data_IF_919832902109
#
_entry.id   IF_919832902109
#
_cell.length_a   1.000
_cell.length_b   1.000
_cell.length_c   1.000
_cell.angle_alpha   90.00
_cell.angle_beta   90.00
_cell.angle_gamma   90.00
#
_symmetry.space_group_name_H-M   'P 1'
#
loop_
_entity.id
_entity.type
_entity.pdbx_description
1 polymer ?
#
# COMPACT_ATOMS: atom_id res chain seq x y z
N UNK A 1 4.29 -3.39 -8.50
CA UNK A 1 4.85 -2.95 -7.08
C UNK A 1 5.60 -1.46 -7.23
N UNK A 2 4.98 -0.50 -7.92
CA UNK A 2 5.52 0.50 -8.52
C UNK A 2 5.02 2.03 -7.87
N UNK A 3 5.34 2.24 -6.55
CA UNK A 3 5.10 3.62 -6.02
C UNK A 3 6.32 3.65 -5.16
N UNK A 4 6.71 5.24 -5.36
CA UNK A 4 7.74 5.59 -4.69
C UNK A 4 7.56 5.86 -3.09
N UNK A 5 8.63 5.11 -1.94
CA UNK A 5 8.67 5.39 -0.90
C UNK A 5 7.88 6.61 0.06
N UNK A 6 6.98 6.13 1.02
CA UNK A 6 6.02 6.92 1.83
C UNK A 6 4.61 7.27 0.81
N UNK A 7 4.25 7.04 -0.56
CA UNK A 7 3.66 7.28 -1.12
C UNK A 7 2.29 6.51 -0.99
N UNK A 8 1.22 7.29 -0.82
CA UNK A 8 -0.09 6.26 -0.48
C UNK A 8 -1.29 6.39 -1.85
N UNK A 9 -1.37 4.95 -1.56
CA UNK A 9 -2.99 4.94 -2.41
C UNK A 9 -3.87 4.28 -2.01
N UNK A 10 -5.39 4.78 -2.20
CA UNK A 10 -6.54 3.54 -1.91
C UNK A 10 -7.38 3.27 -2.90
N UNK A 11 -7.33 2.49 -2.66
CA UNK A 11 -8.23 1.48 -4.09
C UNK A 11 -9.48 0.80 -3.38
N UNK A 12 -10.69 0.47 -3.71
CA UNK A 12 -12.09 0.04 -3.53
C UNK A 12 -11.90 -1.21 -4.04
N UNK A 13 -11.32 -1.61 -5.29
CA UNK A 13 -11.11 -3.38 -5.99
C UNK A 13 -9.69 -2.96 -6.71
N UNK A 14 -9.58 -4.37 -6.92
CA UNK A 14 -8.52 -4.58 -8.19
C UNK A 14 -7.53 -6.18 -8.24
N UNK A 15 -6.80 -6.18 -8.77
CA UNK A 15 -5.77 -7.22 -9.15
C UNK A 15 -4.68 -6.81 -7.76
N UNK A 16 -4.36 -8.49 -7.61
CA UNK A 16 -3.14 -8.49 -6.91
C UNK A 16 -1.86 -7.89 -7.06
N UNK A 17 -2.01 -7.64 -8.23
CA UNK A 17 -0.34 -6.64 -9.36
C UNK A 17 1.27 -7.54 -8.49
N UNK A 18 1.30 -8.80 -8.47
CA UNK A 18 2.22 -9.58 -7.40
C UNK A 18 2.09 -9.76 -6.59
N UNK A 19 1.64 -9.16 -5.48
CA UNK A 19 1.76 -9.06 -3.91
C UNK A 19 0.77 -10.46 -3.77
N UNK A 20 1.94 -11.54 -3.53
CA UNK A 20 1.28 -12.54 -2.86
C UNK A 20 0.14 -12.60 -1.49
N UNK A 21 0.79 -11.63 -0.18
CA UNK A 21 -0.44 -11.66 0.05
C UNK A 21 -2.08 -11.39 -0.24
N UNK A 22 -2.01 -10.01 -1.27
CA UNK A 22 -3.67 -9.79 -1.84
C UNK A 22 -3.96 -10.92 -2.31
N UNK A 23 -3.21 -11.83 -2.75
CA UNK A 23 -3.28 -12.76 -3.78
C UNK A 23 -4.24 -13.59 -3.04
N UNK A 24 -3.31 -14.44 -1.50
CA UNK A 24 -4.42 -15.37 -0.77
C UNK A 24 -5.65 -14.29 -0.28
N UNK A 25 -5.40 -13.59 0.25
CA UNK A 25 -6.77 -12.90 0.44
C UNK A 25 -7.92 -13.00 -0.42
N UNK A 26 -7.74 -12.31 -1.80
CA UNK A 26 -8.29 -12.60 -2.71
C UNK A 26 -9.08 -14.00 -3.30
N UNK A 27 -8.54 -15.34 -3.12
CA UNK A 27 -8.38 -16.57 -3.31
C UNK A 27 -9.58 -17.05 -1.97
N UNK A 28 -8.97 -16.43 -0.98
CA UNK A 28 -10.04 -17.60 0.34
C UNK A 28 -11.49 -16.11 0.32
N UNK A 29 -11.49 -15.43 -0.69
CA UNK A 29 -13.01 -13.98 0.10
C UNK A 29 -14.05 -14.71 -0.64
N UNK A 30 -13.04 -15.56 -2.04
CA UNK A 30 -14.12 -15.58 -3.73
C UNK A 30 -14.00 -14.12 -4.46
N UNK A 31 -13.19 -12.82 -3.79
CA UNK A 31 -13.71 -11.52 -4.52
C UNK A 31 -12.01 -10.85 -4.48
N UNK A 32 -11.98 -9.84 -5.38
CA UNK A 32 -11.09 -8.49 -5.15
C UNK A 32 -11.33 -7.44 -4.77
N UNK A 33 -12.92 -7.23 -4.29
CA UNK A 33 -13.56 -6.02 -4.09
C UNK A 33 -13.64 -6.00 -2.49
N UNK A 34 -12.86 -5.17 -2.31
CA UNK A 34 -12.44 -4.59 -0.60
C UNK A 34 -11.17 -3.69 -0.92
N UNK A 35 -11.17 -2.77 -0.28
CA UNK A 35 -11.24 -1.66 0.36
C UNK A 35 -9.41 -1.70 0.49
N UNK A 36 -8.68 -1.28 -0.14
CA UNK A 36 -7.00 -1.36 0.38
C UNK A 36 -6.41 0.07 0.49
N UNK A 37 -5.32 0.14 0.96
CA UNK A 37 -4.34 1.22 1.58
C UNK A 37 -3.28 0.75 0.62
N UNK A 38 -2.49 1.39 -0.06
CA UNK A 38 -1.33 0.40 -0.49
C UNK A 38 -0.08 1.81 -0.19
N UNK A 39 0.80 1.36 0.53
CA UNK A 39 1.62 1.66 1.20
C UNK A 39 2.93 1.36 -0.31
N UNK A 40 3.70 2.79 -0.64
CA UNK A 40 4.69 2.57 -1.55
C UNK A 40 5.99 2.44 -0.81
N UNK A 41 6.91 1.16 -1.34
CA UNK A 41 8.19 0.76 -0.48
C UNK A 41 8.77 1.10 -1.79
N UNK A 42 8.84 1.89 -2.84
CA UNK A 42 9.51 1.67 -4.33
C UNK A 42 9.73 0.13 -4.93
N UNK A 43 10.60 0.15 -5.69
CA UNK A 43 10.74 -1.27 -6.80
C UNK A 43 12.42 -1.23 -7.07
N UNK A 44 12.67 -2.32 -6.85
CA UNK A 44 14.23 -2.68 -7.15
C UNK A 44 13.90 -2.94 -8.55
N UNK A 45 15.11 -2.36 -9.78
CA UNK A 45 14.44 -2.51 -11.06
C UNK A 45 15.13 -3.85 -11.93
N UNK A 46 15.08 -4.75 -10.78
CA UNK A 46 15.98 -5.97 -11.14
C UNK A 46 15.04 -7.05 -11.17
N UNK A 47 16.02 -8.12 -10.91
CA UNK A 47 15.31 -9.29 -11.48
C UNK A 47 14.13 -9.85 -10.11
N UNK A 48 13.52 -11.53 -10.04
CA UNK A 48 12.63 -11.63 -9.18
C UNK A 48 13.22 -12.12 -7.71
N UNK A 49 14.43 -12.83 -7.84
CA UNK A 49 15.34 -12.84 -6.89
C UNK A 49 15.32 -11.08 -6.12
N UNK A 50 15.86 -10.34 -6.61
CA UNK A 50 16.16 -8.98 -6.28
C UNK A 50 14.51 -8.88 -5.52
N UNK A 51 13.69 -8.35 -6.43
CA UNK A 51 12.40 -8.31 -5.88
C UNK A 51 12.40 -8.67 -4.26
N UNK A 52 12.46 -10.30 -4.15
CA UNK A 52 12.33 -10.98 -2.88
C UNK A 52 12.76 -10.16 -1.64
N UNK A 53 14.30 -10.02 -2.33
CA UNK A 53 15.26 -9.93 -1.11
C UNK A 53 14.89 -8.12 -0.63
N UNK A 54 14.14 -7.82 -1.37
CA UNK A 54 13.72 -5.62 -1.34
C UNK A 54 12.89 -5.93 -0.23
N UNK A 55 11.91 -6.69 -0.22
CA UNK A 55 10.66 -6.94 0.62
C UNK A 55 11.04 -7.42 1.80
N UNK A 56 12.01 -8.11 2.04
CA UNK A 56 12.63 -8.68 3.31
C UNK A 56 13.47 -7.89 3.46
N UNK A 57 14.11 -6.80 3.33
CA UNK A 57 15.09 -6.19 3.74
C UNK A 57 14.40 -5.32 4.78
N UNK A 58 15.35 -4.09 5.45
CA UNK A 58 15.14 -3.15 5.90
C UNK A 58 15.36 -1.42 5.41
N UNK A 59 14.63 -1.05 5.81
CA UNK A 59 14.97 0.62 5.43
C UNK A 59 16.20 1.10 5.83
N UNK A 60 16.54 2.03 5.31
CA UNK A 60 18.14 2.55 5.93
C UNK A 60 17.29 3.80 6.94
N UNK A 61 18.10 4.81 7.11
CA UNK A 61 18.06 5.76 7.91
C UNK A 61 17.63 7.21 6.83
N UNK A 62 17.86 6.61 5.72
CA UNK A 62 17.75 7.97 4.49
C UNK A 62 16.55 8.04 4.62
N UNK A 63 15.72 6.89 4.35
CA UNK A 63 14.29 6.03 4.02
C UNK A 63 13.26 6.55 5.39
N UNK A 64 13.53 7.46 6.45
CA UNK A 64 12.74 6.72 7.91
C UNK A 64 11.95 8.20 7.70
N UNK A 65 12.74 9.64 6.61
CA UNK A 65 11.55 10.59 6.93
C UNK A 65 10.46 10.65 5.81
N UNK A 66 10.27 9.69 4.45
CA UNK A 66 9.59 9.51 3.92
C UNK A 66 8.51 8.56 4.09
N UNK A 67 9.63 7.29 4.92
CA UNK A 67 8.20 6.25 5.95
C UNK A 67 7.69 7.04 6.97
N UNK A 68 7.56 7.77 7.72
CA UNK A 68 7.39 8.59 8.90
C UNK A 68 6.20 9.63 8.17
N UNK A 69 6.55 10.16 6.62
CA UNK A 69 5.48 11.07 6.01
C UNK A 69 4.21 10.47 5.76
N UNK A 70 4.36 9.05 5.31
CA UNK A 70 3.28 8.35 4.81
C UNK A 70 2.85 7.10 5.86
N UNK A 71 3.12 6.89 7.04
CA UNK A 71 2.85 6.36 7.96
C UNK A 71 2.27 7.61 8.61
N UNK A 72 2.22 8.95 8.82
CA UNK A 72 1.14 10.15 9.50
C UNK A 72 0.00 10.06 8.33
N UNK A 73 -0.07 9.71 6.99
CA UNK A 73 -0.99 9.92 6.24
C UNK A 73 -1.85 8.30 6.52
N UNK A 74 -0.97 7.68 6.43
CA UNK A 74 -1.72 6.86 6.55
C UNK A 74 -2.65 6.94 8.22
N UNK A 75 -2.24 6.87 9.08
CA UNK A 75 -2.92 7.46 10.34
C UNK A 75 -4.05 8.41 10.56
N UNK A 76 -4.00 9.34 9.31
CA UNK A 76 -4.89 10.59 9.01
C UNK A 76 -6.19 9.87 7.94
N UNK A 77 -6.32 8.72 7.09
CA UNK A 77 -6.61 7.86 6.46
C UNK A 77 -7.71 7.37 7.19
N UNK A 78 -6.80 6.48 8.27
CA UNK A 78 -7.88 5.72 9.35
C UNK A 78 -8.84 6.43 10.34
N UNK A 79 -8.06 7.54 11.02
CA UNK A 79 -9.36 8.52 11.49
C UNK A 79 -10.43 9.10 11.00
N UNK A 80 -10.41 9.22 9.55
CA UNK A 80 -11.65 9.99 9.14
C UNK A 80 -12.55 8.08 8.60
N UNK A 81 -11.85 7.42 8.35
CA UNK A 81 -12.23 6.19 8.02
C UNK A 81 -13.08 5.83 8.91
N UNK A 82 -12.81 6.02 9.99
CA UNK A 82 -12.89 5.71 11.38
C UNK A 82 -14.46 6.77 12.05
N UNK A 83 -13.75 8.02 11.36
CA UNK A 83 -15.04 8.87 11.79
C UNK A 83 -16.58 8.78 10.70
N UNK A 84 -16.53 8.04 9.85
CA UNK A 84 -17.12 7.24 9.00
C UNK A 84 -17.12 7.60 7.35
N UNK A 85 -16.59 8.44 6.70
CA UNK A 85 -16.01 8.41 5.18
C UNK A 85 -15.74 7.16 4.79
N UNK A 86 -16.76 6.95 3.78
CA UNK A 86 -16.62 6.15 2.55
C UNK A 86 -15.05 5.81 2.01
N UNK A 87 -14.98 5.09 1.05
CA UNK A 87 -13.59 4.84 0.38
C UNK A 87 -14.19 5.59 -0.78
N UNK A 88 -14.89 6.23 -1.70
CA UNK A 88 -14.66 7.07 -2.67
C UNK A 88 -14.60 8.46 -2.04
N UNK A 89 -14.73 8.95 -0.82
CA UNK A 89 -14.60 10.27 -0.14
C UNK A 89 -13.06 10.32 0.06
N UNK A 90 -12.80 9.27 1.07
CA UNK A 90 -11.56 9.01 0.97
C UNK A 90 -10.27 9.16 0.11
N UNK A 91 -10.72 8.28 -1.17
CA UNK A 91 -10.24 8.14 -2.13
C UNK A 91 -9.68 9.66 -3.37
N UNK A 92 -10.80 10.44 -2.69
CA UNK A 92 -11.05 11.94 -3.70
C UNK A 92 -10.20 13.33 -2.54
N UNK A 93 -9.91 12.31 -1.68
CA UNK A 93 -9.45 13.17 -0.65
C UNK A 93 -7.76 13.18 -0.62
N UNK A 94 -7.59 12.13 -0.25
CA UNK A 94 -5.84 11.46 -0.32
C UNK A 94 -5.18 10.66 -1.83
N UNK A 95 -5.61 10.70 -2.52
CA UNK A 95 -5.09 10.09 -3.97
C UNK A 95 -4.52 11.23 -4.75
#
# INVERSE_FOLDING_TARGET
MDMDLGKIRLRAKGSAGGHNGIKSIANHLNTQNFNRLKFGISHPKHTHQAVIDFVLGKFGEDEQVELAAGVGKSLDIFEDFAAGDDIQTLMNHYN
#
